data_IF_824179300792
#
_entry.id   IF_824179300792
#
_cell.length_a   1.000
_cell.length_b   1.000
_cell.length_c   1.000
_cell.angle_alpha   90.00
_cell.angle_beta   90.00
_cell.angle_gamma   90.00
#
_symmetry.space_group_name_H-M   'P 1'
#
loop_
_entity.id
_entity.type
_entity.pdbx_description
1 polymer ?
#
# COMPACT_ATOMS: atom_id res chain seq x y z
N UNK A 1 0.16 -3.97 -19.76
CA UNK A 1 1.07 -3.76 -18.75
C UNK A 1 0.43 -4.62 -17.71
N UNK A 2 0.88 -5.01 -16.51
CA UNK A 2 0.21 -5.77 -15.19
C UNK A 2 0.41 -4.60 -14.35
N UNK A 3 -1.22 -4.75 -13.85
CA UNK A 3 -1.00 -4.08 -12.55
C UNK A 3 -0.60 -3.81 -11.01
N UNK A 4 -0.15 -3.08 -10.74
CA UNK A 4 0.55 -3.17 -9.60
C UNK A 4 0.25 -2.64 -7.95
N UNK A 5 0.58 -3.52 -6.77
CA UNK A 5 -0.49 -3.12 -5.60
C UNK A 5 0.77 -2.99 -4.75
N UNK A 6 0.81 -2.20 -3.95
CA UNK A 6 1.57 -2.15 -2.75
C UNK A 6 0.39 -2.25 -1.49
N UNK A 7 0.67 -3.37 -1.21
CA UNK A 7 0.09 -4.23 -0.17
C UNK A 7 0.65 -4.54 1.50
N UNK A 8 1.37 -3.60 1.55
CA UNK A 8 2.17 -3.65 2.94
C UNK A 8 1.29 -2.26 3.63
N UNK A 9 1.64 -2.53 5.43
CA UNK A 9 1.47 -1.36 5.96
C UNK A 9 1.35 -0.13 5.40
N UNK A 10 0.74 0.65 6.05
CA UNK A 10 0.88 2.17 6.02
C UNK A 10 1.87 2.50 6.75
N UNK A 11 2.66 3.99 6.29
CA UNK A 11 3.56 4.85 7.43
C UNK A 11 5.11 3.88 6.54
N UNK A 12 4.97 3.05 5.99
CA UNK A 12 5.77 2.40 5.42
C UNK A 12 6.40 3.10 3.57
N UNK A 13 6.26 4.04 3.60
CA UNK A 13 7.11 4.52 2.44
C UNK A 13 6.17 4.72 1.27
N UNK A 14 4.82 4.10 1.36
CA UNK A 14 3.70 4.52 -0.06
C UNK A 14 4.03 5.81 -0.70
N UNK A 15 3.60 6.22 -0.05
CA UNK A 15 4.75 8.41 -0.94
C UNK A 15 5.83 7.91 -1.74
N UNK A 16 6.90 7.44 -0.97
CA UNK A 16 8.15 7.44 -1.40
C UNK A 16 7.73 6.60 -3.09
N UNK A 17 7.04 5.47 -2.43
CA UNK A 17 6.51 4.60 -4.35
C UNK A 17 6.10 5.13 -4.88
N UNK A 18 4.93 5.86 -4.80
CA UNK A 18 3.86 6.84 -5.78
C UNK A 18 4.59 7.92 -6.23
N UNK A 19 5.56 8.44 -5.62
CA UNK A 19 6.58 9.24 -6.53
C UNK A 19 7.35 8.55 -7.52
N UNK A 20 8.25 7.08 -7.11
CA UNK A 20 8.95 6.40 -7.71
C UNK A 20 8.22 6.54 -9.12
N UNK A 21 7.14 5.51 -8.94
CA UNK A 21 5.79 5.20 -9.88
C UNK A 21 5.55 6.46 -11.03
N UNK A 22 5.33 7.36 -10.29
CA UNK A 22 5.15 8.67 -11.20
C UNK A 22 6.74 9.20 -11.90
N UNK A 23 7.74 9.31 -11.28
CA UNK A 23 9.07 9.57 -12.42
C UNK A 23 9.40 8.57 -13.27
N UNK A 24 8.63 7.45 -12.94
CA UNK A 24 9.17 6.72 -14.72
C UNK A 24 7.39 6.65 -15.43
N UNK A 25 6.68 7.54 -15.28
CA UNK A 25 5.74 7.46 -16.33
C UNK A 25 4.48 6.74 -16.21
N UNK A 26 4.28 6.22 -14.88
CA UNK A 26 3.52 4.76 -14.61
C UNK A 26 2.29 5.95 -13.78
N UNK A 27 1.02 5.61 -14.34
CA UNK A 27 -0.55 6.23 -13.63
C UNK A 27 -0.51 5.46 -12.10
N UNK A 28 -0.12 6.25 -11.49
CA UNK A 28 -0.22 5.59 -9.82
C UNK A 28 -1.15 6.58 -8.97
N UNK A 29 -2.23 5.72 -8.16
CA UNK A 29 -2.83 6.54 -7.30
C UNK A 29 -2.37 5.83 -5.55
N UNK A 30 -2.68 6.92 -4.89
CA UNK A 30 -2.35 6.86 -3.99
C UNK A 30 -3.45 7.98 -2.76
N UNK A 31 -4.18 6.84 -2.25
CA UNK A 31 -4.82 7.33 -0.78
C UNK A 31 -6.01 8.06 -1.35
N UNK A 32 -6.05 9.03 -1.78
CA UNK A 32 -6.72 9.60 -2.74
C UNK A 32 -8.18 9.99 -2.00
N UNK A 33 -8.15 10.88 -1.17
CA UNK A 33 -8.84 10.95 0.47
C UNK A 33 -9.93 9.89 1.11
N UNK A 34 -9.39 8.98 0.94
CA UNK A 34 -9.55 7.46 0.94
C UNK A 34 -10.80 7.34 0.42
N UNK A 35 -11.00 7.50 -0.84
CA UNK A 35 -11.75 7.23 -2.24
C UNK A 35 -11.52 6.14 -2.60
N UNK A 36 -10.06 5.80 -2.73
CA UNK A 36 -9.62 4.56 -3.31
C UNK A 36 -10.16 3.58 -2.63
N UNK A 37 -9.76 3.66 -1.29
CA UNK A 37 -10.16 1.98 -0.59
C UNK A 37 -11.55 1.84 -0.55
N UNK A 38 -12.54 3.01 -0.33
CA UNK A 38 -14.42 3.23 -0.40
C UNK A 38 -14.71 2.55 -1.77
N UNK A 39 -13.91 3.17 -2.72
CA UNK A 39 -14.63 2.34 -3.95
C UNK A 39 -14.20 1.27 -3.97
N UNK A 40 -12.93 0.79 -3.84
CA UNK A 40 -12.58 -0.90 -3.53
C UNK A 40 -13.97 -1.72 -2.58
N UNK A 41 -13.94 -1.35 -1.68
CA UNK A 41 -14.68 -2.15 -0.85
C UNK A 41 -16.07 -2.03 -1.63
N UNK A 42 -16.50 -0.85 -1.96
CA UNK A 42 -17.83 -0.66 -2.80
C UNK A 42 -18.51 -2.01 -3.71
N UNK A 43 -17.07 -1.61 -4.46
CA UNK A 43 -17.24 -2.29 -5.74
C UNK A 43 -17.14 -4.37 -5.38
N UNK A 44 -16.22 -4.32 -4.43
CA UNK A 44 -16.42 -5.73 -3.97
C UNK A 44 -17.38 -6.26 -3.65
N UNK A 45 -18.26 -5.24 -2.67
CA UNK A 45 -19.89 -5.90 -2.23
C UNK A 45 -21.20 -5.72 -3.28
N UNK A 46 -20.34 -5.05 -4.61
CA UNK A 46 -21.28 -4.94 -5.48
C UNK A 46 -21.11 -6.15 -6.51
N UNK A 47 -20.19 -6.95 -6.24
CA UNK A 47 -20.05 -7.97 -7.30
C UNK A 47 -19.32 -7.39 -8.59
N UNK A 48 -18.78 -6.26 -8.69
CA UNK A 48 -17.87 -5.56 -9.78
C UNK A 48 -16.16 -5.94 -9.77
N UNK A 49 -15.63 -5.64 -10.65
CA UNK A 49 -14.04 -5.78 -10.28
C UNK A 49 -13.60 -4.38 -9.18
N UNK A 50 -12.52 -4.88 -8.45
CA UNK A 50 -11.98 -3.96 -7.63
C UNK A 50 -11.70 -2.82 -7.36
N UNK A 51 -10.65 -2.34 -8.98
CA UNK A 51 -10.15 -1.49 -9.18
C UNK A 51 -11.29 -0.59 -10.20
N UNK A 52 -12.48 -0.81 -10.36
CA UNK A 52 -13.88 -0.10 -11.20
C UNK A 52 -13.67 0.94 -10.75
N UNK A 53 -14.00 1.92 -11.88
CA UNK A 53 -13.98 3.59 -12.10
C UNK A 53 -11.85 3.96 -11.82
N UNK A 54 -10.76 2.69 -11.80
CA UNK A 54 -10.01 3.20 -11.48
C UNK A 54 -8.83 2.45 -12.49
N UNK A 55 -9.62 2.14 -13.73
CA UNK A 55 -9.01 1.01 -14.67
C UNK A 55 -7.93 1.71 -15.43
N UNK A 56 -7.56 3.00 -15.44
CA UNK A 56 -6.58 4.35 -16.57
C UNK A 56 -5.29 4.01 -15.27
N UNK A 57 -5.52 3.62 -13.69
CA UNK A 57 -3.98 3.72 -12.81
C UNK A 57 -3.46 2.07 -13.15
N UNK A 58 -1.99 2.11 -13.39
CA UNK A 58 -1.59 1.44 -13.17
C UNK A 58 -0.68 0.96 -12.37
N UNK A 59 -0.88 1.70 -11.03
CA UNK A 59 -0.04 1.50 -9.65
C UNK A 59 -1.16 2.01 -8.06
N UNK A 60 -1.59 1.15 -7.49
CA UNK A 60 -2.46 1.50 -6.91
C UNK A 60 -1.71 1.25 -5.04
N UNK A 61 -2.09 2.56 -4.17
CA UNK A 61 -1.31 2.22 -3.51
C UNK A 61 -2.19 2.87 -1.86
N UNK A 62 -2.00 2.58 -0.59
CA UNK A 62 -2.34 3.09 0.34
C UNK A 62 -3.98 3.38 0.48
N UNK A 63 -4.21 2.19 -0.04
CA UNK A 63 -5.83 1.84 0.15
C UNK A 63 -6.50 1.73 1.47
N UNK A 64 -6.31 2.63 2.10
CA UNK A 64 -6.48 2.67 3.97
C UNK A 64 -7.93 3.89 3.74
N UNK A 65 -9.03 3.33 4.78
CA UNK A 65 -9.74 4.10 5.26
C UNK A 65 -9.94 3.92 6.60
N UNK A 66 -9.95 4.87 7.51
CA UNK A 66 -10.52 5.11 8.96
C UNK A 66 -11.32 6.09 8.86
N UNK A 67 -12.17 6.03 9.39
CA UNK A 67 -13.78 6.48 10.02
C UNK A 67 -14.02 6.06 11.28
N UNK A 68 -15.02 6.75 12.00
CA UNK A 68 -15.22 6.10 13.65
C UNK A 68 -15.87 4.87 13.25
N UNK A 69 -16.75 4.58 12.08
CA UNK A 69 -17.29 3.14 12.23
C UNK A 69 -16.80 2.44 11.28
N UNK A 70 -15.73 2.52 10.55
CA UNK A 70 -14.96 1.74 9.62
C UNK A 70 -13.81 1.65 9.09
N UNK A 71 -12.99 0.73 8.91
CA UNK A 71 -11.69 0.50 8.83
C UNK A 71 -11.32 -0.18 7.55
N UNK A 72 -10.86 0.21 6.59
CA UNK A 72 -10.26 -0.81 6.19
C UNK A 72 -8.84 -0.51 5.60
N UNK A 73 -8.26 -1.93 5.22
CA UNK A 73 -6.97 -1.68 4.66
C UNK A 73 -6.52 -2.54 3.69
N UNK A 74 -5.51 -2.94 3.31
CA UNK A 74 -4.96 -3.93 2.43
C UNK A 74 -5.25 -5.19 2.81
N UNK A 75 -5.23 -5.78 4.13
CA UNK A 75 -5.36 -6.92 4.53
C UNK A 75 -6.67 -7.36 4.09
N UNK A 76 -7.83 -7.14 4.11
CA UNK A 76 -9.28 -6.98 4.21
C UNK A 76 -9.14 -6.90 2.34
N UNK A 77 -8.64 -6.22 1.61
CA UNK A 77 -9.30 -5.81 0.35
C UNK A 77 -8.12 -6.78 -0.79
N UNK A 78 -6.41 -7.34 0.07
CA UNK A 78 -5.68 -8.18 -0.59
C UNK A 78 -6.20 -9.47 -1.33
N UNK A 79 -6.97 -10.69 -0.57
CA UNK A 79 -7.46 -11.64 -1.14
C UNK A 79 -8.53 -11.83 -2.46
N UNK A 80 -9.30 -10.62 -2.69
CA UNK A 80 -9.89 -10.28 -3.83
C UNK A 80 -9.63 -9.81 -5.28
N UNK A 81 -8.21 -9.07 -4.54
CA UNK A 81 -6.73 -8.46 -5.43
C UNK A 81 -6.66 -9.52 -6.16
N UNK A 82 -5.99 -10.33 -5.21
CA UNK A 82 -5.31 -11.86 -5.63
C UNK A 82 -6.35 -12.75 -6.81
N UNK A 83 -7.48 -12.85 -6.26
CA UNK A 83 -8.21 -13.44 -7.29
C UNK A 83 -8.46 -12.68 -8.44
N UNK A 84 -8.71 -11.54 -8.69
CA UNK A 84 -9.13 -10.80 -10.01
C UNK A 84 -7.99 -10.34 -10.77
N UNK A 85 -6.43 -10.27 -10.43
CA UNK A 85 -5.58 -9.97 -10.49
C UNK A 85 -4.60 -10.73 -10.47
N UNK A 86 -4.59 -12.77 -10.90
CA UNK A 86 -3.86 -13.35 -10.46
C UNK A 86 -1.96 -13.11 -10.95
N UNK A 87 -2.27 -12.39 -12.10
CA UNK A 87 -0.72 -11.69 -12.69
C UNK A 87 -0.43 -10.38 -12.40
N UNK A 88 -0.98 -9.78 -11.53
CA UNK A 88 -0.35 -8.06 -10.99
C UNK A 88 0.83 -8.58 -10.72
N UNK A 89 1.58 -7.30 -10.03
CA UNK A 89 2.99 -7.51 -9.31
C UNK A 89 2.29 -6.80 -8.04
N UNK A 90 3.34 -7.58 -7.23
CA UNK A 90 2.71 -6.91 -5.50
C UNK A 90 3.92 -6.50 -5.15
N UNK A 91 3.69 -5.21 -4.71
CA UNK A 91 4.67 -4.81 -3.42
C UNK A 91 4.39 -4.68 -1.80
N UNK A 92 5.23 -5.77 -1.22
CA UNK A 92 5.08 -5.70 0.21
C UNK A 92 5.87 -4.73 0.81
N UNK A 93 5.17 -3.38 0.95
CA UNK A 93 6.06 -2.55 1.68
C UNK A 93 6.75 -2.63 3.27
N UNK A 94 7.56 -2.81 3.86
CA UNK A 94 7.81 -2.88 5.17
C UNK A 94 8.66 -2.01 5.77
N UNK A 95 9.04 -1.97 6.79
CA UNK A 95 10.27 -0.96 7.50
C UNK A 95 10.25 -1.69 8.94
N UNK A 96 11.24 -1.39 9.51
CA UNK A 96 11.74 -2.19 10.76
C UNK A 96 10.40 -1.70 11.79
N UNK A 97 10.07 -2.71 13.01
CA UNK A 97 8.60 -2.75 13.55
C UNK A 97 8.17 -1.66 14.35
N UNK A 98 9.48 -1.68 15.08
CA UNK A 98 9.77 -0.71 16.40
C UNK A 98 9.36 0.28 15.23
N UNK A 99 9.96 1.08 14.30
CA UNK A 99 10.35 2.51 13.72
C UNK A 99 8.79 2.60 12.78
N UNK A 100 8.15 1.53 12.79
CA UNK A 100 6.83 1.86 12.08
C UNK A 100 5.75 1.81 13.40
N UNK A 101 5.89 1.53 13.85
CA UNK A 101 4.95 1.88 15.51
C UNK A 101 5.38 3.03 15.72
N UNK A 102 6.52 3.46 16.29
CA UNK A 102 7.01 5.25 16.40
C UNK A 102 6.11 5.98 15.02
N UNK A 103 6.07 5.65 13.67
CA UNK A 103 5.91 6.24 12.90
C UNK A 103 4.35 6.56 12.56
N UNK A 104 3.47 5.56 13.02
CA UNK A 104 2.38 5.55 13.35
C UNK A 104 1.36 6.42 14.67
N UNK A 105 2.20 6.05 15.56
CA UNK A 105 1.98 6.75 16.73
C UNK A 105 1.92 8.38 16.74
N UNK A 106 3.19 9.01 15.99
CA UNK A 106 3.22 10.09 14.99
C UNK A 106 2.27 10.22 14.49
N UNK A 107 1.45 9.70 13.98
CA UNK A 107 0.67 10.27 12.36
C UNK A 107 -0.68 10.83 12.72
N UNK A 108 -0.78 12.00 12.43
CA UNK A 108 -2.00 12.80 12.58
C UNK A 108 -2.21 13.63 13.94
N UNK A 109 -0.86 13.49 14.42
CA UNK A 109 -0.80 14.32 15.70
C UNK A 109 -1.04 13.54 16.89
N UNK A 110 -0.93 12.01 16.21
CA UNK A 110 -1.05 10.84 17.57
C UNK A 110 -2.49 10.49 17.69
N UNK A 111 -3.57 11.23 16.88
CA UNK A 111 -4.99 10.99 16.65
C UNK A 111 -5.50 9.51 16.10
N UNK A 112 -4.59 9.25 14.91
CA UNK A 112 -5.00 8.18 14.20
C UNK A 112 -4.40 6.48 14.58
N UNK A 113 -4.34 6.41 15.71
CA UNK A 113 -4.07 5.30 16.68
C UNK A 113 -5.25 5.29 17.72
N UNK A 114 -5.49 6.27 18.17
CA UNK A 114 -6.94 6.61 19.10
C UNK A 114 -8.11 6.13 18.37
N UNK A 115 -7.81 6.89 16.95
CA UNK A 115 -9.19 6.80 16.20
C UNK A 115 -9.49 4.43 16.01
N UNK A 116 -7.98 4.36 15.66
CA UNK A 116 -7.97 3.04 15.05
C UNK A 116 -8.25 2.48 16.39
N UNK A 117 -8.07 2.17 17.99
CA UNK A 117 -8.77 1.62 18.85
C UNK A 117 -9.61 1.91 19.10
N UNK A 118 -10.37 3.26 19.46
CA UNK A 118 -11.64 3.05 19.08
C UNK A 118 -12.66 2.97 18.18
N UNK A 119 -12.45 2.39 16.71
CA UNK A 119 -13.14 1.75 15.62
C UNK A 119 -13.18 0.23 16.46
N UNK A 120 -11.50 -0.30 16.70
CA UNK A 120 -11.70 -1.67 16.28
C UNK A 120 -11.71 -2.26 17.87
N UNK A 121 -11.85 -1.36 18.93
CA UNK A 121 -12.02 -1.97 20.39
C UNK A 121 -10.15 -1.92 20.76
N UNK A 122 -10.68 -2.66 22.48
CA UNK A 122 -9.84 -2.72 23.21
C UNK A 122 -8.58 -4.23 22.58
N UNK A 123 -9.11 -4.66 22.58
CA UNK A 123 -8.78 -6.14 21.97
C UNK A 123 -7.52 -6.12 20.84
N UNK A 124 -8.00 -4.43 19.87
CA UNK A 124 -7.15 -4.96 18.76
C UNK A 124 -5.31 -4.40 19.06
N UNK A 125 -4.98 -4.77 18.34
CA UNK A 125 -3.22 -5.02 18.30
C UNK A 125 -2.57 -4.71 17.35
N UNK A 126 -1.81 -3.68 17.28
CA UNK A 126 -1.07 -3.06 15.77
C UNK A 126 -0.23 -3.92 15.49
N UNK A 127 0.12 -5.34 16.55
CA UNK A 127 1.64 -5.51 16.41
C UNK A 127 1.12 -6.87 15.52
N UNK A 128 0.00 -7.58 15.87
CA UNK A 128 -0.37 -8.54 15.48
C UNK A 128 -1.07 -8.23 13.72
N UNK A 129 -2.10 -7.11 13.91
CA UNK A 129 -1.65 -6.54 12.38
C UNK A 129 -0.63 -6.36 11.55
N UNK A 130 0.53 -6.03 11.95
CA UNK A 130 1.70 -5.81 11.36
C UNK A 130 2.10 -7.06 11.05
N UNK A 131 2.30 -8.53 11.85
CA UNK A 131 2.60 -9.85 11.29
C UNK A 131 1.64 -9.89 10.32
N UNK A 132 0.37 -10.25 10.19
CA UNK A 132 -0.65 -10.45 9.39
C UNK A 132 -0.23 -9.84 8.08
N UNK A 133 0.30 -9.07 7.76
CA UNK A 133 0.86 -8.51 6.76
C UNK A 133 2.04 -9.36 5.65
N UNK A 134 2.82 -10.08 6.20
CA UNK A 134 3.57 -10.89 5.70
C UNK A 134 3.23 -12.24 5.55
N UNK A 135 2.07 -12.91 5.82
CA UNK A 135 1.46 -14.06 5.57
C UNK A 135 1.00 -13.85 3.78
N UNK A 136 1.48 -13.84 3.10
CA UNK A 136 1.28 -13.83 1.68
C UNK A 136 1.37 -15.05 1.11
N UNK A 137 0.29 -15.84 1.63
CA UNK A 137 -0.17 -17.26 1.25
C UNK A 137 -0.95 -16.84 -0.09
N UNK A 138 -1.75 -16.56 -0.26
CA UNK A 138 -2.63 -15.94 -1.33
C UNK A 138 -1.86 -15.40 -2.68
N UNK A 139 -0.49 -14.88 -2.49
CA UNK A 139 -0.26 -14.29 -3.94
C UNK A 139 0.93 -15.18 -4.13
N UNK A 140 1.14 -15.46 -5.66
CA UNK A 140 2.56 -16.27 -6.76
C UNK A 140 3.95 -15.86 -5.82
N UNK A 141 4.14 -16.41 -5.16
CA UNK A 141 6.15 -15.69 -5.22
C UNK A 141 6.66 -15.10 -6.41
N UNK A 142 6.63 -15.66 -7.59
CA UNK A 142 6.76 -15.14 -8.63
C UNK A 142 6.50 -13.31 -8.90
N UNK A 143 5.14 -13.02 -8.05
CA UNK A 143 4.74 -11.73 -8.42
C UNK A 143 4.94 -10.95 -7.65
N UNK A 144 5.63 -11.24 -6.04
CA UNK A 144 6.20 -10.51 -5.20
C UNK A 144 7.27 -10.14 -5.19
N UNK A 145 7.13 -8.76 -4.37
CA UNK A 145 8.41 -8.47 -4.11
C UNK A 145 8.45 -7.73 -3.12
N UNK A 146 9.67 -7.78 -1.83
CA UNK A 146 9.59 -7.64 -0.64
C UNK A 146 10.55 -5.96 -0.47
N UNK A 147 9.60 -5.00 -0.74
CA UNK A 147 10.05 -3.83 -0.26
C UNK A 147 10.84 -3.39 0.93
N UNK A 148 11.94 -3.67 1.43
CA UNK A 148 12.28 -3.29 2.84
C UNK A 148 12.93 -1.05 2.80
N UNK A 149 12.24 -0.56 3.46
CA UNK A 149 12.24 1.07 3.58
C UNK A 149 13.83 1.09 3.87
N UNK A 150 14.38 0.46 5.03
CA UNK A 150 16.02 0.36 5.54
C UNK A 150 16.79 -0.22 4.53
N UNK A 151 16.37 -0.92 3.75
CA UNK A 151 17.04 -1.97 2.62
C UNK A 151 18.20 -0.67 1.76
N UNK A 152 19.38 -0.83 1.95
CA UNK A 152 20.26 -0.16 0.37
C UNK A 152 19.60 -0.72 -0.76
N UNK A 153 19.78 0.40 -1.68
CA UNK A 153 19.35 0.51 -2.94
C UNK A 153 18.15 -0.63 -3.30
N UNK A 154 16.90 0.04 -2.52
CA UNK A 154 15.64 -0.67 -2.41
C UNK A 154 14.93 -0.15 -3.58
N UNK A 155 15.20 0.64 -4.44
CA UNK A 155 14.30 1.74 -5.63
C UNK A 155 15.38 0.65 -6.83
N UNK A 156 16.44 0.68 -6.77
CA UNK A 156 17.23 -0.59 -7.70
C UNK A 156 16.86 -1.59 -7.79
N UNK A 157 16.73 -2.27 -6.84
CA UNK A 157 15.83 -3.91 -6.46
C UNK A 157 14.79 -3.77 -6.66
N UNK A 158 13.61 -2.86 -6.64
CA UNK A 158 12.43 -2.51 -7.44
C UNK A 158 12.24 -2.66 -8.52
N UNK A 159 13.16 -1.91 -9.11
CA UNK A 159 13.43 -1.00 -10.49
C UNK A 159 13.67 -2.21 -11.73
N UNK A 160 14.53 -3.01 -10.73
CA UNK A 160 15.04 -4.78 -11.63
C UNK A 160 14.24 -5.55 -11.62
N UNK A 161 13.12 -5.82 -10.21
CA UNK A 161 11.59 -6.35 -10.70
C UNK A 161 10.98 -6.41 -11.20
N UNK A 162 10.29 -4.70 -11.44
CA UNK A 162 9.40 -4.11 -11.96
C UNK A 162 9.75 -4.49 -13.92
N UNK A 163 11.14 -4.52 -14.44
CA UNK A 163 11.61 -4.47 -15.18
C UNK A 163 11.67 -5.82 -15.87
N UNK A 164 12.04 -6.69 -15.33
CA UNK A 164 11.90 -8.15 -15.65
C UNK A 164 10.53 -8.80 -15.56
N UNK A 165 9.64 -8.29 -15.14
CA UNK A 165 8.02 -8.30 -15.39
C UNK A 165 7.54 -7.31 -16.24
N UNK A 166 8.07 -6.87 -17.26
CA UNK A 166 7.71 -6.20 -18.73
C UNK A 166 7.38 -4.63 -18.20
N UNK A 167 7.51 -3.75 -17.06
CA UNK A 167 7.08 -2.36 -16.95
C UNK A 167 8.52 -2.14 -17.55
N UNK A 168 8.32 -0.72 -17.94
CA UNK A 168 9.64 -0.30 -18.42
C UNK A 168 10.02 1.05 -17.23
N UNK A 169 11.13 1.10 -16.33
CA UNK A 169 11.51 1.76 -15.68
C UNK A 169 13.15 2.44 -16.02
N UNK A 170 12.30 3.95 -16.14
CA UNK A 170 14.00 4.95 -16.55
C UNK A 170 14.99 5.13 -15.56
N UNK A 171 14.33 5.80 -14.55
CA UNK A 171 14.99 6.12 -12.91
C UNK A 171 14.94 5.01 -11.94
N UNK A 172 16.05 4.90 -11.14
CA UNK A 172 15.94 4.24 -10.08
C UNK A 172 17.04 4.62 -9.12
N UNK A 173 16.64 6.11 -8.68
CA UNK A 173 17.66 7.06 -7.29
C UNK A 173 16.40 6.72 -6.41
N UNK A 174 17.30 6.94 -5.50
CA UNK A 174 16.60 6.65 -4.14
C UNK A 174 15.90 8.05 -3.95
N UNK A 175 14.41 7.73 -3.62
CA UNK A 175 12.94 8.80 -3.07
C UNK A 175 13.26 9.09 -1.62
N UNK A 176 13.31 10.03 -1.25
CA UNK A 176 12.71 10.36 0.17
C UNK A 176 11.65 11.23 0.03
N UNK A 177 10.70 11.40 0.17
CA UNK A 177 9.44 11.82 0.28
C UNK A 177 9.01 12.06 1.44
N UNK A 178 8.96 13.33 2.58
CA UNK A 178 8.54 13.71 3.51
C UNK A 178 7.12 13.99 3.14
N UNK A 179 6.08 13.31 2.78
CA UNK A 179 4.85 13.37 2.50
C UNK A 179 3.78 13.53 3.68
N UNK A 180 4.13 13.60 4.92
CA UNK A 180 3.28 13.42 6.34
C UNK A 180 3.00 14.90 6.36
N UNK A 181 4.15 15.80 5.57
CA UNK A 181 3.94 17.45 6.24
C UNK A 181 2.80 18.36 5.25
N UNK A 182 2.63 18.09 3.82
CA UNK A 182 1.78 18.73 2.96
C UNK A 182 0.70 18.31 2.87
N UNK A 183 0.14 17.38 3.02
CA UNK A 183 -1.50 16.71 2.74
C UNK A 183 -2.35 17.05 3.29
N UNK A 184 -2.17 18.14 3.95
CA UNK A 184 -3.13 18.88 5.09
C UNK A 184 -3.15 20.40 4.98
N UNK A 185 -2.57 21.07 3.81
CA UNK A 185 -2.77 22.28 3.57
C UNK A 185 -3.75 22.92 3.22
#
# INVERSE_FOLDING_TARGET
MPKVFVIGPNKCATGSLHQFFKNNGLKSVHWDDGLLAKRMVSNVSAGLNVINGYEDYDCFLDFYLLTPDLFISPLLLRPYIASQFPDALYILNSREKSEWKKSRLKHDNGSFQHRLTSCLGDEYSSEDEYERYFDTSDIDVKFLHFFDLEAPNKFKQLGAFLKRNGIHISEQKEIKSNISANLYK
#
